data_IF_275375862581
#
_entry.id   IF_275375862581
#
_cell.length_a   1.000
_cell.length_b   1.000
_cell.length_c   1.000
_cell.angle_alpha   90.00
_cell.angle_beta   90.00
_cell.angle_gamma   90.00
#
_symmetry.space_group_name_H-M   'P 1'
#
loop_
_entity.id
_entity.type
_entity.pdbx_description
1 polymer ?
#
# COMPACT_ATOMS: atom_id res chain seq x y z
N UNK A 1 22.72 13.99 14.19
CA UNK A 1 22.80 12.04 13.75
C UNK A 1 22.48 12.01 12.28
N UNK A 2 23.14 11.72 11.47
CA UNK A 2 22.55 11.11 10.22
C UNK A 2 21.12 10.43 10.03
N UNK A 3 20.03 10.33 9.38
CA UNK A 3 19.19 9.38 8.95
C UNK A 3 19.47 8.57 8.34
N UNK A 4 18.80 7.13 9.72
CA UNK A 4 19.63 5.84 9.33
C UNK A 4 19.57 5.23 7.60
N UNK A 5 18.54 5.89 7.06
CA UNK A 5 18.73 5.47 5.50
C UNK A 5 18.99 6.45 4.92
N UNK A 6 19.61 7.46 5.12
CA UNK A 6 20.56 8.26 4.33
C UNK A 6 21.51 7.78 2.98
N UNK A 7 21.80 6.29 3.43
CA UNK A 7 22.91 5.83 2.20
C UNK A 7 21.83 5.04 1.21
N UNK A 8 20.61 4.78 1.02
CA UNK A 8 20.00 4.29 0.36
C UNK A 8 19.65 4.89 -0.87
N UNK A 9 19.68 4.46 -2.35
CA UNK A 9 19.36 5.05 -3.53
C UNK A 9 18.20 4.68 -3.69
N UNK A 10 17.79 5.19 -5.31
CA UNK A 10 16.97 4.90 -5.91
C UNK A 10 16.34 3.48 -6.10
N UNK A 11 17.26 2.74 -5.78
CA UNK A 11 16.90 1.22 -5.94
C UNK A 11 15.94 0.83 -5.32
N UNK A 12 15.90 1.51 -3.97
CA UNK A 12 14.33 2.07 -2.81
C UNK A 12 13.34 3.05 -3.31
N UNK A 13 13.75 3.53 -4.23
CA UNK A 13 12.65 4.79 -4.26
C UNK A 13 11.34 4.16 -5.13
N UNK A 14 10.36 4.18 -4.90
CA UNK A 14 8.95 3.82 -4.94
C UNK A 14 8.37 5.02 -6.38
N UNK A 15 9.77 5.92 -6.84
CA UNK A 15 9.39 6.69 -7.55
C UNK A 15 10.12 6.05 -8.90
N UNK A 16 11.30 5.21 -8.87
CA UNK A 16 11.91 4.80 -9.86
C UNK A 16 11.21 3.87 -10.50
N UNK A 17 11.56 3.82 -11.81
CA UNK A 17 10.69 3.29 -12.89
C UNK A 17 11.94 2.46 -13.90
N UNK A 18 12.32 0.75 -13.36
CA UNK A 18 12.96 0.50 -14.25
C UNK A 18 12.86 0.20 -15.63
N UNK A 19 13.62 0.28 -16.73
CA UNK A 19 13.71 -0.05 -17.88
C UNK A 19 14.68 -1.04 -17.95
N UNK A 20 13.77 -2.43 -18.57
CA UNK A 20 14.19 -3.96 -18.50
C UNK A 20 13.15 -4.79 -18.05
N UNK A 21 11.69 -4.99 -18.96
CA UNK A 21 11.16 -5.92 -18.22
C UNK A 21 11.64 -7.32 -18.13
N UNK A 22 11.95 -7.95 -16.94
CA UNK A 22 11.62 -9.32 -16.58
C UNK A 22 10.35 -9.62 -16.78
N UNK A 23 9.91 -11.31 -17.92
CA UNK A 23 8.43 -11.39 -17.70
C UNK A 23 8.63 -12.60 -17.22
N UNK A 24 8.07 -12.11 -15.94
CA UNK A 24 7.98 -13.44 -14.64
C UNK A 24 6.70 -14.84 -15.38
N UNK A 25 6.08 -14.52 -16.58
CA UNK A 25 5.07 -15.85 -16.92
C UNK A 25 6.36 -16.52 -18.21
N UNK A 26 7.32 -16.01 -18.16
CA UNK A 26 8.21 -17.10 -19.06
C UNK A 26 8.87 -17.96 -18.50
N UNK A 27 7.97 -19.49 -19.06
CA UNK A 27 8.16 -20.81 -18.75
C UNK A 27 9.63 -21.30 -19.47
N UNK A 28 10.73 -21.10 -18.26
CA UNK A 28 12.24 -21.83 -19.18
C UNK A 28 12.36 -21.10 -20.46
N UNK A 29 12.45 -19.79 -20.80
CA UNK A 29 12.91 -19.27 -22.18
C UNK A 29 13.83 -17.54 -21.52
N UNK A 30 13.75 -17.39 -20.68
CA UNK A 30 14.11 -16.13 -20.04
C UNK A 30 15.81 -16.17 -19.91
N UNK A 31 16.16 -17.65 -19.64
CA UNK A 31 17.71 -17.16 -18.94
C UNK A 31 18.50 -16.60 -20.65
N UNK A 32 17.68 -17.11 -21.69
CA UNK A 32 18.41 -17.14 -22.92
C UNK A 32 18.35 -15.39 -23.46
N UNK A 33 16.74 -14.88 -23.17
CA UNK A 33 16.93 -13.48 -23.31
C UNK A 33 17.60 -11.89 -22.02
N UNK A 34 17.89 -13.31 -20.95
CA UNK A 34 18.87 -12.51 -19.88
C UNK A 34 20.44 -12.66 -20.16
N UNK A 35 20.45 -13.54 -21.39
CA UNK A 35 22.22 -13.80 -21.84
C UNK A 35 22.53 -12.36 -22.59
N UNK A 36 21.48 -11.77 -22.96
CA UNK A 36 21.58 -10.84 -24.54
C UNK A 36 21.40 -9.37 -23.81
N UNK A 37 21.22 -8.96 -22.84
CA UNK A 37 21.61 -8.03 -22.11
C UNK A 37 23.09 -8.04 -21.63
N UNK A 38 23.66 -7.82 -22.92
CA UNK A 38 25.25 -7.37 -22.51
C UNK A 38 25.60 -6.79 -21.38
N UNK A 39 26.87 -6.98 -20.41
CA UNK A 39 26.86 -5.57 -18.99
C UNK A 39 26.57 -4.05 -19.40
N UNK A 40 25.92 -3.96 -19.67
CA UNK A 40 25.25 -2.61 -19.97
C UNK A 40 24.49 -1.96 -18.29
N UNK A 41 24.82 -1.66 -17.56
CA UNK A 41 24.20 -0.61 -16.49
C UNK A 41 22.51 -0.72 -16.81
N UNK A 42 22.28 -1.44 -15.54
CA UNK A 42 20.58 -1.13 -15.55
C UNK A 42 19.89 0.40 -15.22
N UNK A 43 19.54 0.83 -15.94
CA UNK A 43 18.89 2.05 -16.18
C UNK A 43 17.80 2.24 -15.79
N UNK A 44 17.22 3.79 -14.78
CA UNK A 44 15.57 4.07 -14.42
C UNK A 44 15.54 5.33 -15.19
N UNK A 45 14.21 5.66 -15.11
CA UNK A 45 13.79 7.00 -15.03
C UNK A 45 13.17 7.12 -13.52
N UNK A 46 12.96 8.64 -13.03
CA UNK A 46 12.45 8.88 -12.34
C UNK A 46 11.06 9.59 -12.17
N UNK A 47 10.08 9.16 -11.77
CA UNK A 47 9.06 9.72 -12.09
C UNK A 47 8.65 11.40 -11.33
N UNK A 48 9.07 11.51 -10.48
CA UNK A 48 9.28 12.46 -9.86
C UNK A 48 10.13 13.83 -10.86
N UNK A 49 10.89 13.44 -10.95
CA UNK A 49 12.33 13.98 -11.38
C UNK A 49 12.33 14.04 -13.33
N UNK A 50 11.62 13.98 -14.18
CA UNK A 50 11.65 13.59 -15.37
C UNK A 50 12.68 14.30 -16.02
N UNK A 51 13.38 15.23 -15.70
CA UNK A 51 14.56 16.11 -16.01
C UNK A 51 15.62 15.31 -15.81
N UNK A 52 15.57 14.19 -15.04
CA UNK A 52 17.15 13.51 -15.24
C UNK A 52 17.22 12.49 -16.20
N UNK A 53 16.22 12.37 -17.05
CA UNK A 53 15.95 11.08 -18.41
C UNK A 53 16.29 9.51 -17.69
N UNK A 54 17.41 9.03 -18.37
CA UNK A 54 17.62 8.10 -18.05
C UNK A 54 19.03 7.47 -17.22
N UNK A 55 19.07 7.41 -16.12
CA UNK A 55 20.89 7.35 -15.34
C UNK A 55 20.79 6.20 -14.41
N UNK A 56 21.80 5.67 -14.24
CA UNK A 56 21.97 4.66 -12.87
C UNK A 56 21.54 5.03 -11.52
N UNK A 57 20.87 3.67 -10.93
CA UNK A 57 20.35 4.27 -9.52
C UNK A 57 21.17 4.54 -7.91
N UNK A 58 22.48 5.44 -8.54
CA UNK A 58 23.44 5.65 -8.32
C UNK A 58 22.94 6.85 -6.51
N UNK A 59 21.92 7.83 -7.19
CA UNK A 59 21.68 8.88 -6.01
C UNK A 59 20.72 8.40 -5.34
N UNK A 60 21.53 9.48 -4.05
CA UNK A 60 21.51 8.69 -2.61
C UNK A 60 20.05 9.54 -2.20
N UNK A 61 19.33 8.95 -0.80
CA UNK A 61 17.81 9.45 -0.48
C UNK A 61 18.78 10.88 0.04
N UNK A 62 19.47 10.80 0.48
CA UNK A 62 20.16 12.44 1.07
C UNK A 62 20.87 13.49 0.14
N UNK A 63 20.99 12.85 -0.94
CA UNK A 63 21.37 14.07 -2.37
C UNK A 63 19.76 14.24 -3.16
N UNK A 64 19.02 13.26 -3.21
CA UNK A 64 17.67 13.93 -3.65
C UNK A 64 16.76 14.66 -2.95
N UNK A 65 16.30 15.45 -3.90
CA UNK A 65 15.92 16.66 -3.08
C UNK A 65 13.70 16.30 -2.73
N UNK A 66 13.59 15.39 -3.36
CA UNK A 66 12.24 14.03 -3.14
C UNK A 66 12.05 14.22 -1.98
N UNK A 67 13.22 13.28 -0.75
CA UNK A 67 13.44 12.82 0.24
C UNK A 67 13.39 13.93 1.46
N UNK A 68 12.72 14.12 2.16
CA UNK A 68 12.61 15.43 3.12
C UNK A 68 13.24 14.41 4.30
N UNK A 69 13.30 15.42 5.57
CA UNK A 69 14.02 14.72 6.91
C UNK A 69 12.71 14.87 7.60
N UNK A 70 12.31 13.70 8.17
CA UNK A 70 10.88 13.44 9.43
C UNK A 70 11.48 13.01 10.61
N UNK A 71 11.56 12.66 11.68
CA UNK A 71 11.63 11.95 12.70
C UNK A 71 11.92 10.75 12.76
N UNK A 72 11.83 10.03 11.90
CA UNK A 72 11.90 8.76 11.44
C UNK A 72 12.97 8.34 10.43
N UNK A 73 13.51 9.41 10.01
CA UNK A 73 14.54 9.26 8.68
C UNK A 73 14.11 10.20 8.15
N UNK A 74 15.05 9.53 6.12
CA UNK A 74 14.32 10.60 5.34
C UNK A 74 12.64 9.83 4.86
N UNK A 75 12.12 11.12 4.58
CA UNK A 75 10.60 10.19 3.66
C UNK A 75 10.44 10.97 2.47
N UNK A 76 10.04 10.13 1.40
CA UNK A 76 9.56 10.60 0.11
C UNK A 76 8.45 11.83 0.39
N UNK A 77 8.64 13.08 0.55
CA UNK A 77 7.82 14.13 0.02
C UNK A 77 6.52 13.77 -0.26
N UNK A 78 5.17 14.09 0.12
CA UNK A 78 3.80 13.60 -1.12
C UNK A 78 3.60 12.63 -0.89
N UNK A 79 4.33 11.42 -0.16
CA UNK A 79 4.26 9.72 -0.51
C UNK A 79 3.00 9.44 -0.72
N UNK A 80 2.32 8.63 -1.49
CA UNK A 80 0.91 7.91 -1.59
C UNK A 80 0.93 6.57 -1.16
N UNK A 81 0.50 6.65 0.36
CA UNK A 81 -0.34 5.32 0.99
C UNK A 81 -1.53 4.89 0.68
N UNK A 82 -1.52 3.84 -0.03
CA UNK A 82 -3.01 3.13 0.49
C UNK A 82 -3.02 2.41 1.71
N UNK A 83 -4.02 2.32 2.62
CA UNK A 83 -3.86 1.55 3.61
C UNK A 83 -5.65 0.33 3.01
N UNK A 84 -5.57 -0.97 3.26
CA UNK A 84 -6.55 -1.81 3.05
C UNK A 84 -6.70 -2.14 4.43
N UNK A 85 -8.54 -2.19 4.28
CA UNK A 85 -8.80 -2.38 5.87
C UNK A 85 -8.33 -1.32 6.58
N UNK A 86 -8.70 -0.22 6.36
CA UNK A 86 -8.42 1.38 7.12
C UNK A 86 -9.48 1.64 8.39
N UNK A 87 -10.64 0.70 8.08
CA UNK A 87 -11.64 1.67 9.46
C UNK A 87 -11.27 0.68 10.48
N UNK A 88 -10.20 -0.62 10.26
CA UNK A 88 -10.00 -1.49 11.58
C UNK A 88 -8.80 -0.71 12.80
N UNK A 89 -8.61 -1.55 13.66
CA UNK A 89 -8.11 -1.23 14.80
C UNK A 89 -6.44 -0.58 14.51
N UNK A 90 -5.77 -1.05 13.41
CA UNK A 90 -4.16 -0.79 13.26
C UNK A 90 -4.38 0.00 11.79
N UNK A 91 -5.35 -0.18 11.13
CA UNK A 91 -5.58 0.47 9.74
C UNK A 91 -6.21 2.13 9.65
N UNK A 92 -6.76 2.49 10.90
CA UNK A 92 -7.68 3.95 11.49
C UNK A 92 -6.18 4.46 11.94
N UNK A 93 -5.43 3.84 12.80
CA UNK A 93 -4.84 4.65 13.76
C UNK A 93 -3.09 4.55 12.70
N UNK A 94 -3.09 4.01 12.26
CA UNK A 94 -1.92 3.95 11.10
C UNK A 94 -2.29 5.41 9.95
N UNK A 95 -3.30 5.54 9.56
CA UNK A 95 -3.70 6.49 8.93
C UNK A 95 -3.84 7.80 8.74
N UNK A 96 -4.49 7.92 10.19
CA UNK A 96 -3.88 9.45 10.54
C UNK A 96 -2.80 9.31 11.69
N UNK A 97 -1.74 8.51 11.80
CA UNK A 97 -0.48 8.97 11.89
C UNK A 97 -0.08 9.21 10.47
N UNK A 98 -0.13 8.68 9.37
CA UNK A 98 0.76 8.81 7.99
C UNK A 98 0.54 10.12 7.58
N UNK A 99 -1.28 10.27 7.40
CA UNK A 99 -1.39 12.28 7.18
C UNK A 99 -1.50 13.16 8.08
N UNK A 100 -1.01 12.89 9.15
CA UNK A 100 -0.32 13.87 10.49
C UNK A 100 0.93 14.30 9.60
N UNK A 101 1.88 13.40 8.92
CA UNK A 101 3.48 13.07 8.84
C UNK A 101 3.57 13.70 7.62
N UNK A 102 2.08 14.03 6.90
CA UNK A 102 2.76 14.85 5.38
C UNK A 102 2.54 13.71 3.87
N UNK A 103 1.71 12.39 4.40
CA UNK A 103 1.53 11.54 3.67
C UNK A 103 -0.10 11.63 2.90
N UNK A 104 0.46 11.36 1.69
CA UNK A 104 -1.69 11.09 1.14
C UNK A 104 -1.95 9.72 0.99
N UNK A 105 -2.68 9.79 1.87
CA UNK A 105 -3.35 8.74 2.99
C UNK A 105 -4.72 8.18 1.71
N UNK A 106 -4.80 7.06 1.28
CA UNK A 106 -6.29 6.81 0.53
C UNK A 106 -6.37 5.42 1.58
N UNK A 107 -7.90 4.81 1.35
CA UNK A 107 -8.05 3.31 1.75
C UNK A 107 -9.16 2.62 1.45
N UNK A 108 -9.49 1.47 1.92
CA UNK A 108 -10.66 0.43 1.39
C UNK A 108 -10.57 0.10 2.13
N UNK A 109 -12.29 -0.44 2.36
CA UNK A 109 -12.71 -1.19 3.73
C UNK A 109 -14.57 -1.06 3.84
N UNK A 110 -14.84 -2.81 3.63
CA UNK A 110 -15.95 -3.15 3.51
C UNK A 110 -17.09 -3.15 4.88
N UNK A 111 -16.19 -2.85 6.06
CA UNK A 111 -16.75 -3.20 7.60
C UNK A 111 -16.82 -4.29 8.11
N UNK A 112 -17.02 -5.54 7.27
CA UNK A 112 -16.67 -6.77 7.52
C UNK A 112 -16.20 -7.38 9.05
N UNK A 113 -15.19 -6.49 9.55
CA UNK A 113 -14.89 -6.42 11.24
C UNK A 113 -16.19 -6.22 11.96
N UNK A 114 -17.08 -5.01 11.68
CA UNK A 114 -18.31 -4.32 12.64
C UNK A 114 -18.92 -5.72 12.45
N UNK A 115 -19.07 -6.24 11.28
CA UNK A 115 -20.43 -7.34 11.11
C UNK A 115 -20.09 -8.30 11.68
N UNK A 116 -18.43 -9.08 11.76
CA UNK A 116 -18.04 -10.42 12.80
C UNK A 116 -17.96 -10.05 14.26
N UNK A 117 -18.38 -9.02 14.52
CA UNK A 117 -18.09 -8.64 15.82
C UNK A 117 -19.55 -8.57 16.44
N UNK A 118 -20.35 -8.20 15.60
CA UNK A 118 -22.34 -7.93 15.76
C UNK A 118 -22.59 -9.33 16.07
N UNK A 119 -22.21 -10.09 14.86
CA UNK A 119 -22.12 -12.10 14.02
C UNK A 119 -22.26 -12.55 15.77
N UNK A 120 -21.03 -12.11 17.08
CA UNK A 120 -20.65 -12.81 18.11
C UNK A 120 -21.50 -12.23 19.27
N UNK A 121 -22.41 -11.25 19.07
CA UNK A 121 -23.22 -10.38 20.59
C UNK A 121 -21.72 -9.26 21.03
N UNK A 122 -20.85 -9.48 20.75
CA UNK A 122 -19.75 -8.73 21.22
C UNK A 122 -20.01 -7.02 20.79
N UNK A 123 -19.43 -6.63 21.36
CA UNK A 123 -18.91 -4.81 21.68
C UNK A 123 -17.37 -4.51 21.68
N UNK A 124 -17.34 -3.42 21.02
CA UNK A 124 -15.92 -2.98 21.51
C UNK A 124 -16.05 -1.96 22.96
N UNK A 125 -14.90 -2.26 23.23
CA UNK A 125 -15.01 -1.18 24.28
C UNK A 125 -15.18 0.10 24.36
N UNK A 126 -14.29 0.50 23.51
CA UNK A 126 -14.77 2.21 22.86
C UNK A 126 -15.35 2.29 21.96
N UNK A 127 -16.35 3.04 21.97
CA UNK A 127 -17.60 2.99 20.78
C UNK A 127 -16.78 3.89 19.61
N UNK A 128 -16.73 3.16 18.66
CA UNK A 128 -16.94 3.22 17.36
C UNK A 128 -17.38 3.97 16.54
N UNK A 129 -16.74 5.53 16.05
CA UNK A 129 -18.18 5.97 15.27
C UNK A 129 -18.39 5.61 13.85
N UNK A 130 -19.06 6.24 12.76
CA UNK A 130 -18.95 5.60 11.31
C UNK A 130 -17.87 6.51 10.88
N UNK A 131 -17.72 5.59 9.39
CA UNK A 131 -16.56 6.07 8.87
C UNK A 131 -16.41 8.17 8.59
N UNK A 132 -17.56 8.86 8.03
CA UNK A 132 -18.34 9.75 8.37
C UNK A 132 -17.94 10.69 9.17
N UNK A 133 -18.13 10.18 9.97
CA UNK A 133 -17.90 11.17 11.60
C UNK A 133 -16.33 11.19 11.54
N UNK A 134 -15.60 10.03 11.69
CA UNK A 134 -14.16 9.58 11.62
C UNK A 134 -13.04 10.58 10.47
N UNK A 135 -13.78 10.48 9.36
CA UNK A 135 -13.21 11.52 8.43
C UNK A 135 -13.07 12.70 9.19
N UNK A 136 -14.60 13.14 9.17
CA UNK A 136 -15.00 14.49 9.59
C UNK A 136 -14.12 15.01 10.31
N UNK A 137 -13.82 14.58 11.63
CA UNK A 137 -12.92 14.87 12.52
C UNK A 137 -11.51 14.60 12.57
N UNK A 138 -10.89 13.98 11.36
CA UNK A 138 -9.46 13.88 11.32
C UNK A 138 -9.58 15.05 10.11
N UNK A 139 -10.39 15.85 9.70
CA UNK A 139 -10.21 16.49 8.81
C UNK A 139 -9.99 18.02 9.69
N UNK A 140 -11.18 18.07 10.53
CA UNK A 140 -11.46 19.28 11.24
C UNK A 140 -10.44 19.58 12.52
N UNK A 141 -9.94 18.17 13.08
CA UNK A 141 -8.84 18.52 14.61
C UNK A 141 -7.28 18.77 14.23
N UNK A 142 -7.00 17.47 12.89
CA UNK A 142 -5.63 17.39 12.52
C UNK A 142 -5.22 18.07 11.17
N UNK A 143 -6.46 18.37 10.06
CA UNK A 143 -6.41 19.04 9.23
C UNK A 143 -5.50 17.98 8.30
N UNK A 144 -5.62 17.03 8.07
CA UNK A 144 -5.83 16.01 7.05
C UNK A 144 -7.06 15.09 6.64
N UNK A 145 -7.13 15.25 5.17
CA UNK A 145 -7.64 14.56 4.16
C UNK A 145 -7.79 13.22 3.62
N UNK A 146 -8.33 12.36 4.25
CA UNK A 146 -8.61 10.75 3.81
C UNK A 146 -9.19 10.58 2.69
N UNK A 147 -8.69 10.20 1.66
CA UNK A 147 -9.52 9.63 1.01
C UNK A 147 -9.91 8.39 0.68
N UNK A 148 -11.26 8.03 1.32
CA UNK A 148 -11.90 6.85 1.82
C UNK A 148 -13.08 6.14 0.58
N UNK A 149 -12.63 4.80 0.48
CA UNK A 149 -14.07 3.98 -0.46
C UNK A 149 -14.39 3.03 0.08
N UNK A 150 -15.66 2.62 0.46
CA UNK A 150 -16.51 1.61 0.42
C UNK A 150 -16.55 0.59 -0.44
N UNK A 151 -15.33 -0.22 -0.63
CA UNK A 151 -14.82 -1.21 -1.45
C UNK A 151 -14.67 -2.78 -0.46
N UNK A 152 -15.42 -4.03 -1.08
CA UNK A 152 -14.89 -5.16 -0.48
C UNK A 152 -13.14 -5.46 -1.57
N UNK A 153 -12.57 -5.95 -0.83
CA UNK A 153 -11.00 -6.42 -1.67
C UNK A 153 -11.03 -7.34 -2.42
N UNK A 154 -12.32 -8.50 -2.38
CA UNK A 154 -12.59 -9.32 -3.59
C UNK A 154 -13.07 -8.52 -4.77
N UNK A 155 -13.87 -7.51 -4.67
CA UNK A 155 -14.23 -6.86 -5.85
C UNK A 155 -12.84 -6.24 -6.84
N UNK A 156 -12.58 -6.82 -7.66
CA UNK A 156 -11.14 -6.37 -8.31
C UNK A 156 -11.65 -5.74 -9.05
N UNK A 157 -12.67 -4.92 -9.75
CA UNK A 157 -12.51 -3.92 -10.74
C UNK A 157 -12.91 -2.65 -9.99
N UNK A 158 -13.45 -2.54 -8.80
CA UNK A 158 -13.68 -1.38 -7.78
C UNK A 158 -12.22 -1.16 -7.48
N UNK A 159 -11.26 -2.07 -6.85
CA UNK A 159 -10.20 -2.66 -6.37
C UNK A 159 -9.21 -1.57 -7.23
N UNK A 160 -9.21 -1.87 -8.60
CA UNK A 160 -8.49 -1.48 -9.55
C UNK A 160 -8.60 -0.51 -10.26
N UNK A 161 -9.73 0.57 -10.04
CA UNK A 161 -10.45 1.22 -10.54
C UNK A 161 -9.88 2.46 -9.65
N UNK A 162 -9.88 1.88 -7.92
CA UNK A 162 -9.04 2.94 -7.24
C UNK A 162 -8.05 2.86 -7.43
N UNK A 163 -7.29 2.20 -7.42
CA UNK A 163 -5.84 1.98 -7.45
C UNK A 163 -4.86 2.70 -8.80
N UNK A 164 -5.68 2.78 -9.90
CA UNK A 164 -5.62 3.49 -11.44
C UNK A 164 -5.73 4.79 -10.68
N UNK A 165 -6.91 5.56 -10.09
CA UNK A 165 -6.92 6.91 -9.65
C UNK A 165 -6.18 7.49 -8.86
N UNK A 166 -5.63 6.50 -7.76
CA UNK A 166 -4.43 6.45 -6.71
C UNK A 166 -3.31 6.91 -6.97
N UNK A 167 -2.83 5.77 -7.42
CA UNK A 167 -1.15 5.48 -8.24
C UNK A 167 -0.75 5.49 -7.00
N UNK A 168 -0.88 4.33 -5.71
CA UNK A 168 -0.32 4.44 -4.48
C UNK A 168 1.26 4.24 -4.77
N UNK A 169 2.05 4.87 -4.31
CA UNK A 169 3.75 3.98 -3.79
C UNK A 169 3.81 3.09 -2.56
N UNK A 170 2.84 2.88 -1.83
CA UNK A 170 2.65 1.74 -1.02
C UNK A 170 1.80 1.53 -0.73
N UNK A 171 1.31 0.25 -0.42
CA UNK A 171 -0.06 -0.20 -0.18
C UNK A 171 0.21 -1.41 1.36
N UNK A 172 -0.55 -1.13 2.14
CA UNK A 172 -0.99 -1.45 3.56
C UNK A 172 -1.68 -2.49 3.71
N UNK A 173 -1.41 -3.94 3.83
CA UNK A 173 -2.86 -4.52 3.70
C UNK A 173 -3.63 -5.21 4.95
N UNK A 174 -4.20 -4.86 5.52
CA UNK A 174 -4.91 -4.88 6.40
C UNK A 174 -6.06 -5.84 6.33
N UNK A 175 -6.65 -5.63 5.20
CA UNK A 175 -8.27 -6.15 5.06
C UNK A 175 -8.10 -7.61 4.95
N UNK A 176 -8.15 -8.26 5.91
CA UNK A 176 -8.15 -9.77 5.99
C UNK A 176 -8.92 -10.40 7.49
N UNK A 177 -9.64 -11.10 7.63
CA UNK A 177 -10.26 -11.81 8.80
C UNK A 177 -8.57 -11.90 9.47
N UNK A 178 -8.40 -11.60 10.66
CA UNK A 178 -7.24 -11.74 11.81
C UNK A 178 -7.93 -12.76 13.28
N UNK A 179 -8.93 -12.92 13.26
CA UNK A 179 -9.26 -13.51 14.57
C UNK A 179 -8.97 -14.80 14.48
N UNK A 180 -8.06 -15.70 15.43
CA UNK A 180 -7.94 -17.42 15.05
C UNK A 180 -9.21 -17.63 16.05
N UNK A 181 -9.87 -17.04 17.18
CA UNK A 181 -11.35 -17.79 17.46
C UNK A 181 -12.28 -17.77 16.41
N UNK A 182 -12.67 -16.39 15.56
CA UNK A 182 -13.54 -16.55 14.91
C UNK A 182 -13.41 -17.76 13.86
N UNK A 183 -12.25 -17.91 12.99
CA UNK A 183 -11.49 -18.63 12.48
C UNK A 183 -11.68 -20.30 12.61
N UNK A 184 -11.93 -20.50 13.62
CA UNK A 184 -12.05 -22.20 14.56
C UNK A 184 -13.23 -22.39 15.00
N UNK A 185 -14.33 -21.36 14.78
CA UNK A 185 -16.13 -21.49 15.47
C UNK A 185 -16.54 -22.47 14.65
N UNK A 186 -16.29 -22.69 13.32
CA UNK A 186 -17.03 -23.96 12.45
C UNK A 186 -16.36 -23.47 11.21
N UNK A 187 -16.46 -24.98 10.42
CA UNK A 187 -15.90 -25.04 9.58
C UNK A 187 -16.36 -24.22 7.73
N UNK A 188 -17.78 -23.55 8.26
CA UNK A 188 -17.86 -22.28 7.15
C UNK A 188 -17.21 -20.86 7.61
N UNK A 189 -17.30 -20.94 9.28
CA UNK A 189 -15.83 -20.02 9.33
C UNK A 189 -14.67 -20.15 9.12
N UNK A 190 -14.14 -21.20 8.91
CA UNK A 190 -12.83 -21.50 8.46
C UNK A 190 -12.26 -21.00 6.85
N UNK A 191 -13.30 -21.48 6.23
CA UNK A 191 -13.65 -21.94 4.62
C UNK A 191 -13.50 -20.17 4.35
N UNK A 192 -14.41 -19.15 5.11
CA UNK A 192 -14.59 -17.93 4.95
C UNK A 192 -13.43 -17.12 5.07
N UNK A 193 -12.62 -17.59 6.02
CA UNK A 193 -11.22 -16.98 6.72
C UNK A 193 -10.45 -17.18 5.64
N UNK A 194 -10.34 -18.33 4.72
CA UNK A 194 -9.09 -18.89 4.24
C UNK A 194 -9.54 -18.13 2.68
N UNK A 195 -10.57 -18.21 2.07
CA UNK A 195 -11.31 -17.51 1.06
C UNK A 195 -11.05 -15.94 0.80
N UNK A 196 -11.19 -15.31 1.95
CA UNK A 196 -11.27 -14.33 2.16
C UNK A 196 -9.96 -13.52 2.04
N UNK A 197 -9.04 -14.39 2.65
CA UNK A 197 -7.95 -13.81 3.03
C UNK A 197 -6.65 -14.17 1.72
N UNK A 198 -7.22 -15.34 1.33
CA UNK A 198 -6.07 -15.96 -0.09
C UNK A 198 -6.74 -15.38 -1.10
N UNK A 199 -7.43 -15.35 -1.54
CA UNK A 199 -8.15 -14.82 -2.47
C UNK A 199 -8.31 -13.17 -2.96
N UNK A 200 -8.15 -12.41 -1.90
CA UNK A 200 -8.34 -11.37 -1.69
C UNK A 200 -6.88 -10.93 -1.94
N UNK A 201 -5.75 -11.47 -1.30
CA UNK A 201 -4.01 -11.00 -1.29
C UNK A 201 -4.02 -11.62 -2.36
N UNK A 202 -3.99 -12.65 -3.06
CA UNK A 202 -3.92 -12.88 -4.49
C UNK A 202 -4.10 -11.84 -5.65
N UNK A 203 -5.52 -11.70 -5.52
CA UNK A 203 -6.16 -10.58 -6.36
C UNK A 203 -5.28 -9.45 -6.47
N UNK A 204 -5.09 -8.85 -5.28
CA UNK A 204 -4.29 -7.51 -4.63
C UNK A 204 -2.81 -7.48 -5.23
N UNK A 205 -2.45 -8.82 -5.17
CA UNK A 205 -1.11 -8.83 -6.05
C UNK A 205 -0.80 -8.82 -7.71
N UNK A 206 -1.90 -9.20 -8.25
CA UNK A 206 -2.25 -9.31 -9.80
C UNK A 206 -2.45 -7.63 -9.96
N UNK A 207 -3.59 -6.94 -9.53
CA UNK A 207 -3.21 -5.59 -9.64
C UNK A 207 -2.50 -4.79 -9.55
N UNK A 208 -1.71 -4.85 -8.55
CA UNK A 208 -0.53 -3.87 -8.35
C UNK A 208 0.17 -4.50 -9.30
N UNK A 209 0.72 -6.01 -10.20
CA UNK A 209 1.36 -5.83 -11.12
C UNK A 209 0.94 -5.33 -12.73
N UNK A 210 0.01 -5.07 -12.58
CA UNK A 210 -0.63 -4.33 -13.66
C UNK A 210 -0.62 -2.89 -14.12
N UNK A 211 -1.36 -2.59 -12.60
CA UNK A 211 -1.59 -0.82 -12.22
C UNK A 211 -0.39 -0.07 -11.53
N UNK A 212 0.62 -1.16 -10.59
CA UNK A 212 1.25 0.08 -9.90
C UNK A 212 2.61 -1.27 -9.85
N UNK A 213 3.32 -1.14 -10.70
CA UNK A 213 4.68 -2.37 -10.44
C UNK A 213 5.64 -1.68 -10.18
#
# INVERSE_FOLDING_TARGET
MKPHNAYKTCWNCPAAIFKGNVDFRACGQSMEDIKSIEEGQIVIECNRRPELGHFEPSITFEQCPEWIPSPYGLMLRDMRVMILGIDGYLGWTLALKLGKLGFRVSGIDNFLRRDCVMEKGAHTIVPIERMTERLHSAREILGININFRRIDLKDRNQVREFMEEVRPESIVHYAEIPSAPYSMVDCSHAIRTQENNVLGTLGLLFIIKDVVP
#
